data_IF_429548063722
#
_entry.id   IF_429548063722
#
_cell.length_a   1.000
_cell.length_b   1.000
_cell.length_c   1.000
_cell.angle_alpha   90.00
_cell.angle_beta   90.00
_cell.angle_gamma   90.00
#
_symmetry.space_group_name_H-M   'P 1'
#
loop_
_entity.id
_entity.type
_entity.pdbx_description
1 polymer ?
#
# COMPACT_ATOMS: atom_id res chain seq x y z
N UNK A 1 -26.22 37.58 15.63
CA UNK A 1 -24.76 37.96 14.86
C UNK A 1 -24.46 38.53 13.40
N UNK A 2 -24.63 39.39 12.88
CA UNK A 2 -23.90 39.74 11.52
C UNK A 2 -23.16 38.84 11.01
N UNK A 3 -23.45 38.17 9.80
CA UNK A 3 -22.85 37.80 9.09
C UNK A 3 -21.32 37.00 8.31
N UNK A 4 -21.25 39.10 8.20
CA UNK A 4 -19.84 39.63 8.11
C UNK A 4 -18.99 39.53 9.69
N UNK A 5 -19.37 39.96 10.59
CA UNK A 5 -19.02 39.34 11.81
C UNK A 5 -18.52 38.15 12.22
N UNK A 6 -19.43 37.21 12.10
CA UNK A 6 -19.41 35.81 12.05
C UNK A 6 -17.86 35.03 11.33
N UNK A 7 -18.53 35.57 9.78
CA UNK A 7 -16.85 35.37 8.81
C UNK A 7 -15.58 35.30 9.54
N UNK A 8 -15.88 37.32 9.98
CA UNK A 8 -14.53 37.61 9.97
C UNK A 8 -13.54 36.65 11.16
N UNK A 9 -14.70 36.25 11.96
CA UNK A 9 -14.24 35.25 13.32
C UNK A 9 -14.06 34.31 13.24
N UNK A 10 -14.33 33.51 12.23
CA UNK A 10 -14.17 32.07 11.63
C UNK A 10 -12.83 32.37 10.92
N UNK A 11 -12.48 32.84 10.01
CA UNK A 11 -11.15 33.22 9.79
C UNK A 11 -9.93 33.90 10.33
N UNK A 12 -10.39 34.35 11.48
CA UNK A 12 -9.43 34.64 12.63
C UNK A 12 -8.67 33.59 13.40
N UNK A 13 -10.06 32.92 13.55
CA UNK A 13 -9.41 31.13 14.71
C UNK A 13 -8.87 30.37 13.64
N UNK A 14 -9.29 30.02 12.11
CA UNK A 14 -8.71 29.42 11.15
C UNK A 14 -7.14 29.65 11.10
N UNK A 15 -6.95 30.89 10.78
CA UNK A 15 -5.60 31.51 11.10
C UNK A 15 -4.43 30.92 12.26
N UNK A 16 -4.97 31.31 13.66
CA UNK A 16 -4.45 30.17 14.67
C UNK A 16 -4.18 29.24 14.22
N UNK A 17 -5.84 28.47 14.27
CA UNK A 17 -5.23 26.80 13.89
C UNK A 17 -4.19 26.35 12.79
N UNK A 18 -4.19 27.27 11.57
CA UNK A 18 -3.07 26.83 11.15
C UNK A 18 -1.69 27.04 11.21
N UNK A 19 -1.22 28.12 12.31
CA UNK A 19 -0.34 28.61 13.17
C UNK A 19 0.08 27.43 13.83
N UNK A 20 -0.54 26.87 14.76
CA UNK A 20 -0.65 25.95 15.41
C UNK A 20 -0.19 24.49 15.17
N UNK A 21 -0.91 23.79 14.07
CA UNK A 21 -0.16 23.60 13.04
C UNK A 21 0.81 23.56 12.54
N UNK A 22 0.88 24.24 11.83
CA UNK A 22 2.54 24.90 11.17
C UNK A 22 3.89 24.33 12.47
N UNK A 23 2.98 24.73 13.62
CA UNK A 23 4.07 24.22 14.58
C UNK A 23 4.39 23.13 14.97
N UNK A 24 3.25 22.19 14.79
CA UNK A 24 3.40 20.71 15.24
C UNK A 24 3.98 20.25 14.05
N UNK A 25 3.69 20.35 12.87
CA UNK A 25 4.77 19.82 11.60
C UNK A 25 6.35 20.40 11.68
N UNK A 26 6.48 21.65 12.10
CA UNK A 26 8.32 21.88 12.43
C UNK A 26 8.41 20.96 13.61
N UNK A 27 7.85 20.90 14.47
CA UNK A 27 8.21 19.93 15.50
C UNK A 27 8.66 18.59 15.31
N UNK A 28 7.45 18.47 14.50
CA UNK A 28 7.96 16.48 13.93
C UNK A 28 8.79 16.50 13.43
N UNK A 29 9.02 17.32 12.17
CA UNK A 29 10.32 17.65 11.01
C UNK A 29 11.78 17.38 11.22
N UNK A 30 11.90 18.48 12.37
CA UNK A 30 12.78 18.59 13.94
C UNK A 30 13.41 16.87 13.92
N UNK A 31 12.63 16.30 14.67
CA UNK A 31 13.09 14.71 15.00
C UNK A 31 13.14 13.61 13.79
N UNK A 32 11.80 13.88 13.36
CA UNK A 32 12.15 13.27 11.34
C UNK A 32 13.67 12.97 11.35
N UNK A 33 13.97 14.21 10.83
CA UNK A 33 15.19 14.45 10.31
C UNK A 33 16.18 14.40 11.48
N UNK A 34 16.33 14.26 12.48
CA UNK A 34 17.76 14.19 13.43
C UNK A 34 18.88 13.17 13.08
N UNK A 35 19.59 13.84 13.08
CA UNK A 35 21.05 12.93 12.66
C UNK A 35 21.19 12.03 14.17
N UNK A 36 22.32 10.64 13.34
CA UNK A 36 22.50 9.66 14.27
C UNK A 36 21.27 8.84 15.00
N UNK A 37 20.30 8.69 14.33
CA UNK A 37 19.09 7.74 15.08
C UNK A 37 19.68 6.56 14.98
N UNK A 38 19.95 5.92 15.57
CA UNK A 38 20.53 4.39 15.97
C UNK A 38 19.75 3.52 14.90
N UNK A 39 20.37 2.46 14.59
CA UNK A 39 19.58 1.73 12.68
C UNK A 39 18.77 0.67 13.97
N UNK A 40 18.85 -0.03 14.96
CA UNK A 40 17.99 -0.83 15.44
C UNK A 40 16.58 -0.06 15.78
N UNK A 41 17.02 1.25 16.33
CA UNK A 41 15.62 1.99 16.13
C UNK A 41 14.96 2.95 15.15
N UNK A 42 15.57 3.10 13.61
CA UNK A 42 14.73 3.18 12.70
C UNK A 42 13.28 2.84 12.25
N UNK A 43 12.97 1.82 13.02
CA UNK A 43 11.39 2.13 12.51
C UNK A 43 10.81 2.68 13.58
N UNK A 44 11.03 3.32 14.85
CA UNK A 44 10.44 4.30 15.02
C UNK A 44 10.41 5.95 14.45
N UNK A 45 11.58 5.72 13.77
CA UNK A 45 11.38 7.07 13.15
C UNK A 45 10.17 6.98 11.30
N UNK A 46 10.19 5.47 11.52
CA UNK A 46 9.16 5.04 10.39
C UNK A 46 7.57 5.43 10.92
N UNK A 47 7.94 5.17 12.25
CA UNK A 47 6.55 5.51 12.98
C UNK A 47 5.92 6.40 13.13
N UNK A 48 7.07 6.91 13.56
CA UNK A 48 6.64 9.02 13.29
C UNK A 48 5.91 9.72 11.84
N UNK A 49 7.10 9.32 10.89
CA UNK A 49 6.25 9.73 9.29
C UNK A 49 4.90 9.15 9.32
N UNK A 50 4.83 7.95 9.42
CA UNK A 50 3.28 7.27 9.39
C UNK A 50 2.31 8.22 10.43
N UNK A 51 2.70 8.36 11.66
CA UNK A 51 1.63 9.49 12.26
C UNK A 51 1.76 10.91 11.84
N UNK A 52 3.04 11.48 11.50
CA UNK A 52 2.56 13.08 10.68
C UNK A 52 1.81 12.60 9.47
N UNK A 53 1.54 11.59 8.50
CA UNK A 53 0.87 11.42 7.74
C UNK A 53 -0.35 11.29 7.74
N UNK A 54 -0.74 10.63 8.96
CA UNK A 54 -2.19 10.72 9.78
C UNK A 54 -2.63 11.92 9.61
N UNK A 55 -1.71 13.20 10.65
CA UNK A 55 -1.87 14.21 10.98
C UNK A 55 -2.44 15.57 9.65
N UNK A 56 -1.71 15.10 8.85
CA UNK A 56 -1.39 15.20 7.82
C UNK A 56 -3.11 15.13 6.49
N UNK A 57 -3.37 13.71 6.58
CA UNK A 57 -4.67 13.11 5.90
C UNK A 57 -5.57 13.87 6.47
N UNK A 58 -5.89 14.19 7.92
CA UNK A 58 -6.68 15.04 8.23
C UNK A 58 -6.66 16.15 8.43
N UNK A 59 -5.98 17.15 8.22
CA UNK A 59 -5.62 18.65 7.96
C UNK A 59 -6.18 18.86 6.54
N UNK A 60 -5.94 17.54 5.83
CA UNK A 60 -6.94 17.90 4.33
C UNK A 60 -7.96 17.71 3.84
N UNK A 61 -8.45 16.53 4.98
CA UNK A 61 -9.81 16.37 4.84
C UNK A 61 -10.36 17.20 5.61
N UNK A 62 -10.37 17.60 6.71
CA UNK A 62 -10.75 18.81 7.69
C UNK A 62 -10.91 20.04 6.79
N UNK A 63 -10.35 20.21 5.67
CA UNK A 63 -9.85 21.56 5.33
C UNK A 63 -9.19 22.54 5.80
N UNK A 64 -8.45 22.54 6.99
CA UNK A 64 -7.69 23.18 7.52
C UNK A 64 -6.15 23.51 6.94
N UNK A 65 -5.88 22.44 5.81
CA UNK A 65 -4.70 23.30 4.71
C UNK A 65 -5.31 24.07 3.36
N UNK A 66 -6.56 23.96 3.25
CA UNK A 66 -6.96 25.00 2.54
C UNK A 66 -7.67 26.29 2.73
N UNK A 67 -6.65 26.84 4.01
CA UNK A 67 -7.41 28.07 4.24
C UNK A 67 -6.74 29.04 3.69
N UNK A 68 -5.84 28.89 3.11
CA UNK A 68 -4.69 29.80 2.45
C UNK A 68 -5.14 30.14 1.07
N UNK A 69 -5.96 29.84 0.19
CA UNK A 69 -6.87 29.54 -1.21
C UNK A 69 -7.79 30.60 -0.81
N UNK A 70 -8.12 30.85 -2.68
CA UNK A 70 -9.33 31.74 -2.76
C UNK A 70 -11.01 31.11 -2.67
N UNK A 71 -10.59 29.84 -2.07
CA UNK A 71 -11.68 28.77 -1.74
C UNK A 71 -12.51 29.05 -0.53
N UNK A 72 -12.97 30.25 -0.52
CA UNK A 72 -14.07 30.66 0.85
C UNK A 72 -15.45 30.05 0.91
N UNK A 73 -15.58 29.49 -0.55
CA UNK A 73 -17.09 28.50 -0.57
C UNK A 73 -16.92 27.09 0.17
N UNK A 74 -15.87 26.50 -0.37
CA UNK A 74 -15.40 25.14 0.19
C UNK A 74 -15.30 25.28 1.84
N UNK A 75 -14.90 26.12 2.50
CA UNK A 75 -14.62 26.74 4.00
C UNK A 75 -15.81 26.79 4.06
N UNK A 76 -16.70 27.39 4.02
CA UNK A 76 -17.92 27.44 4.47
C UNK A 76 -19.23 25.99 4.44
N UNK A 77 -18.16 24.96 3.32
CA UNK A 77 -19.08 23.60 3.24
C UNK A 77 -18.79 23.03 4.24
N UNK A 78 -17.24 22.85 4.53
CA UNK A 78 -16.74 21.90 5.39
C UNK A 78 -17.08 22.34 6.86
N UNK A 79 -18.40 22.40 7.48
CA UNK A 79 -18.60 22.76 8.87
C UNK A 79 -17.87 22.13 10.02
N UNK A 80 -17.23 20.81 9.75
CA UNK A 80 -16.41 20.24 10.81
C UNK A 80 -15.43 21.08 11.38
N UNK A 81 -14.33 22.28 10.83
CA UNK A 81 -14.03 22.69 12.16
C UNK A 81 -14.07 23.92 12.97
N UNK A 82 -15.26 24.29 12.11
CA UNK A 82 -15.76 25.22 12.87
C UNK A 82 -16.80 24.74 13.84
N UNK A 83 -17.84 24.17 13.72
CA UNK A 83 -18.35 23.06 15.01
C UNK A 83 -17.46 23.07 15.91
N UNK A 84 -16.16 22.19 15.97
CA UNK A 84 -15.36 21.71 16.80
C UNK A 84 -13.92 22.78 17.29
N UNK A 85 -14.28 23.73 16.52
CA UNK A 85 -12.87 24.52 16.69
C UNK A 85 -12.09 24.63 18.01
N UNK A 86 -13.00 24.48 19.22
CA UNK A 86 -12.05 24.61 20.69
C UNK A 86 -10.97 23.34 20.88
N UNK A 87 -12.04 22.25 20.67
CA UNK A 87 -11.64 21.03 20.87
C UNK A 87 -10.08 20.54 19.91
N UNK A 88 -10.23 21.11 18.36
CA UNK A 88 -9.23 21.04 17.62
C UNK A 88 -8.15 21.59 17.89
N UNK A 89 -8.35 23.09 18.15
CA UNK A 89 -7.16 23.90 18.67
C UNK A 89 -6.78 23.24 20.01
N UNK A 90 -7.31 23.21 20.65
CA UNK A 90 -6.43 22.42 22.08
C UNK A 90 -5.99 21.17 21.85
N UNK A 91 -6.03 20.07 20.88
CA UNK A 91 -5.51 18.78 21.06
C UNK A 91 -4.70 19.56 19.98
N UNK A 92 -4.39 19.98 19.06
CA UNK A 92 -2.92 20.57 18.53
C UNK A 92 -2.44 21.34 18.96
N UNK A 93 -3.10 22.32 20.07
CA UNK A 93 -1.66 22.73 20.97
C UNK A 93 -1.44 21.51 21.86
N UNK A 94 -1.75 20.66 22.18
CA UNK A 94 -1.15 19.52 23.02
C UNK A 94 -0.68 18.84 22.07
N UNK A 95 -0.77 18.41 21.09
CA UNK A 95 0.69 18.11 20.11
C UNK A 95 2.07 18.73 20.12
N UNK A 96 1.49 20.08 19.84
CA UNK A 96 2.91 21.09 19.86
C UNK A 96 3.41 21.44 21.03
N UNK A 97 2.66 21.26 22.67
CA UNK A 97 3.14 21.44 23.60
C UNK A 97 4.05 19.65 23.88
N UNK A 98 3.40 18.67 23.28
CA UNK A 98 3.86 17.31 23.59
C UNK A 98 5.44 17.02 22.84
N UNK A 99 5.34 17.66 21.92
CA UNK A 99 7.15 17.26 20.89
C UNK A 99 7.61 18.72 21.55
N UNK A 100 7.51 19.71 22.02
CA UNK A 100 8.47 20.80 22.68
C UNK A 100 9.08 20.06 23.99
N UNK A 101 7.98 19.74 25.04
CA UNK A 101 8.34 19.39 25.98
C UNK A 101 9.39 18.15 25.69
N UNK A 102 9.14 16.88 25.17
CA UNK A 102 10.30 16.06 25.16
C UNK A 102 11.66 16.69 24.18
N UNK A 103 11.65 17.17 23.26
CA UNK A 103 12.59 18.39 22.67
C UNK A 103 13.73 19.20 24.29
N UNK A 104 12.78 19.62 25.09
CA UNK A 104 13.60 20.05 26.06
C UNK A 104 14.02 19.31 27.11
N UNK A 105 13.19 18.36 27.51
CA UNK A 105 13.92 16.92 28.12
C UNK A 105 15.10 16.52 27.64
N UNK A 106 14.78 16.07 26.15
CA UNK A 106 16.52 15.12 25.79
C UNK A 106 17.27 16.37 25.73
N UNK A 107 17.04 17.62 25.66
CA UNK A 107 18.19 18.79 25.39
C UNK A 107 18.59 18.93 27.07
N UNK A 108 18.15 19.04 27.93
CA UNK A 108 18.39 19.12 29.12
C UNK A 108 19.11 17.99 29.78
N UNK A 109 19.07 16.68 28.90
CA UNK A 109 19.53 15.85 30.08
C UNK A 109 20.61 15.29 28.57
N UNK A 110 21.40 16.23 27.92
CA UNK A 110 22.35 16.23 26.12
C UNK A 110 22.35 15.32 25.91
N UNK A 111 20.78 14.59 25.83
CA UNK A 111 21.10 13.42 24.12
C UNK A 111 20.64 14.03 23.06
N UNK A 112 20.27 15.19 23.03
CA UNK A 112 19.43 15.70 21.80
C UNK A 112 20.47 17.08 21.85
N UNK A 113 21.59 17.16 20.88
CA UNK A 113 22.35 18.24 20.20
C UNK A 113 22.13 18.97 19.68
N UNK A 114 22.30 20.64 19.60
CA UNK A 114 21.55 21.15 18.07
C UNK A 114 23.12 21.55 17.51
N UNK A 115 22.69 21.37 15.88
CA UNK A 115 24.04 21.42 15.08
C UNK A 115 23.46 22.39 13.49
N UNK A 116 24.33 22.53 12.87
CA UNK A 116 23.65 23.39 11.78
C UNK A 116 23.39 22.25 10.60
N UNK A 117 22.27 22.64 9.73
CA UNK A 117 21.51 21.93 9.07
C UNK A 117 22.41 22.11 7.68
N UNK A 118 23.56 21.24 7.84
CA UNK A 118 24.96 21.48 6.83
C UNK A 118 24.79 20.73 5.76
N UNK A 119 23.78 19.82 5.31
CA UNK A 119 23.09 19.50 4.04
C UNK A 119 21.75 19.41 3.45
N UNK A 120 21.19 20.75 4.40
CA UNK A 120 19.67 21.41 3.89
C UNK A 120 18.94 20.51 3.84
N UNK A 121 18.62 19.13 4.93
CA UNK A 121 17.71 18.35 4.67
C UNK A 121 16.33 18.96 5.25
N UNK A 122 16.27 19.82 6.06
CA UNK A 122 15.51 20.53 6.64
C UNK A 122 14.55 21.47 5.61
N UNK A 123 15.27 21.71 4.13
CA UNK A 123 15.18 22.73 3.41
C UNK A 123 14.29 21.74 1.94
N UNK A 124 14.91 20.39 2.07
CA UNK A 124 14.97 19.62 1.29
C UNK A 124 14.30 18.05 1.64
N UNK A 125 12.31 18.07 1.80
CA UNK A 125 11.82 17.15 2.55
C UNK A 125 11.91 16.19 1.50
N UNK A 126 12.19 15.99 0.10
CA UNK A 126 11.96 15.04 -0.52
C UNK A 126 12.75 14.49 -0.91
N UNK A 127 14.69 14.61 0.15
CA UNK A 127 16.02 13.87 -0.16
C UNK A 127 15.93 13.22 0.98
N UNK A 128 15.09 13.48 1.81
CA UNK A 128 14.54 12.76 3.35
C UNK A 128 13.96 11.59 3.01
N UNK A 129 13.03 12.46 2.92
CA UNK A 129 11.68 11.31 2.23
C UNK A 129 12.15 9.84 1.75
N UNK A 130 12.97 10.21 0.61
CA UNK A 130 13.47 9.25 -0.55
C UNK A 130 14.50 8.76 0.04
N UNK A 131 15.24 8.49 0.94
CA UNK A 131 16.80 8.49 1.67
C UNK A 131 15.92 7.47 2.83
N UNK A 132 14.20 7.78 3.63
CA UNK A 132 13.43 7.07 3.87
C UNK A 132 12.38 6.06 3.26
N UNK A 133 12.50 5.59 1.97
CA UNK A 133 11.90 5.37 0.88
C UNK A 133 10.33 5.51 1.54
N UNK A 134 9.97 6.75 1.73
CA UNK A 134 8.62 7.39 2.54
C UNK A 134 8.15 8.36 1.12
N UNK A 135 6.84 7.80 0.92
CA UNK A 135 6.14 8.71 -0.28
C UNK A 135 5.64 9.77 0.28
N UNK A 136 6.15 11.02 -0.94
CA UNK A 136 5.79 12.76 -0.14
C UNK A 136 4.77 12.74 -1.28
N UNK A 137 4.00 13.23 -1.00
CA UNK A 137 3.57 13.88 -2.20
C UNK A 137 3.30 15.55 -2.55
N UNK A 138 3.28 15.92 -3.71
CA UNK A 138 3.42 17.42 -3.84
C UNK A 138 3.01 18.11 -2.76
N UNK A 139 1.76 18.47 -2.40
CA UNK A 139 1.19 19.35 -1.64
C UNK A 139 1.68 19.13 -0.28
N UNK A 140 1.87 18.27 0.17
CA UNK A 140 2.62 17.95 1.31
C UNK A 140 3.98 18.42 1.94
N UNK A 141 4.88 18.10 0.50
CA UNK A 141 6.01 18.59 0.26
C UNK A 141 5.98 20.10 0.22
N UNK A 142 5.51 20.60 -0.37
CA UNK A 142 5.80 22.35 -0.25
C UNK A 142 5.29 22.99 1.11
N UNK A 143 3.94 22.41 1.63
CA UNK A 143 3.97 22.80 2.88
C UNK A 143 5.17 22.47 3.95
N UNK A 144 5.52 21.69 3.73
CA UNK A 144 6.75 21.17 4.91
C UNK A 144 7.93 22.54 4.54
N UNK A 145 8.19 22.41 3.02
CA UNK A 145 9.15 22.90 2.70
C UNK A 145 8.65 24.85 3.67
N UNK A 146 7.39 25.26 3.17
CA UNK A 146 7.51 26.31 3.54
C UNK A 146 7.28 26.31 5.08
N UNK A 147 6.69 25.53 6.29
CA UNK A 147 6.93 25.44 7.18
C UNK A 147 8.18 26.05 7.95
N UNK A 148 9.21 24.88 7.49
CA UNK A 148 10.22 25.09 7.64
C UNK A 148 10.88 26.27 7.19
N UNK A 149 10.95 27.12 6.18
CA UNK A 149 11.08 28.24 5.76
C UNK A 149 10.69 29.42 6.51
N UNK A 150 9.50 29.22 7.11
CA UNK A 150 9.15 29.92 8.00
C UNK A 150 10.09 29.90 9.30
N UNK A 151 10.19 28.20 10.02
CA UNK A 151 11.33 28.43 11.46
C UNK A 151 12.71 29.48 11.15
N UNK A 152 12.92 29.14 9.99
CA UNK A 152 14.54 30.05 9.40
C UNK A 152 14.01 31.31 9.66
N UNK A 153 13.44 31.98 9.31
CA UNK A 153 12.86 33.18 9.21
C UNK A 153 12.72 33.94 10.61
N UNK A 154 12.02 32.60 11.68
CA UNK A 154 11.68 33.25 12.98
C UNK A 154 13.16 32.79 13.98
N UNK A 155 13.70 32.25 13.52
CA UNK A 155 15.59 31.61 14.29
C UNK A 155 16.69 32.85 13.80
N UNK A 156 17.31 33.45 14.81
CA UNK A 156 18.59 34.36 14.85
C UNK A 156 19.55 33.75 14.27
N UNK A 157 19.68 32.53 14.94
CA UNK A 157 20.95 31.28 14.25
C UNK A 157 20.79 30.70 13.04
N UNK A 158 19.89 30.45 12.33
CA UNK A 158 19.43 29.62 11.13
C UNK A 158 18.57 28.63 11.22
N UNK A 159 18.60 27.57 10.66
CA UNK A 159 17.85 26.18 10.72
C UNK A 159 19.05 25.50 11.93
N UNK A 160 18.37 24.91 12.62
CA UNK A 160 19.43 24.24 13.47
C UNK A 160 18.59 22.87 13.15
N UNK A 161 19.47 21.88 12.88
CA UNK A 161 19.26 20.33 12.63
C UNK A 161 19.64 19.47 14.08
N UNK A 162 18.63 18.72 15.16
CA UNK A 162 19.15 17.90 15.85
C UNK A 162 19.89 16.89 15.68
N UNK A 163 20.71 16.49 16.61
CA UNK A 163 21.74 15.18 16.61
C UNK A 163 21.45 14.54 18.12
N UNK A 164 21.23 13.37 17.98
CA UNK A 164 21.45 11.80 18.78
C UNK A 164 22.46 11.82 18.95
N UNK A 165 23.14 12.35 20.29
CA UNK A 165 24.32 12.01 21.06
C UNK A 165 24.25 10.63 21.79
N UNK A 166 22.62 10.18 22.33
CA UNK A 166 22.35 9.21 23.15
C UNK A 166 21.19 9.26 22.66
N UNK A 167 19.98 7.80 22.82
CA UNK A 167 18.99 7.27 21.91
C UNK A 167 17.89 6.99 23.39
N UNK A 168 16.67 7.48 24.09
CA UNK A 168 15.94 6.86 24.65
C UNK A 168 14.81 6.63 23.69
N UNK A 169 14.91 5.20 23.98
CA UNK A 169 14.11 3.95 23.30
C UNK A 169 12.71 4.66 24.27
N UNK A 170 12.31 4.25 25.38
CA UNK A 170 11.68 4.21 25.97
C UNK A 170 10.67 5.35 26.02
N UNK A 171 11.59 6.69 26.21
CA UNK A 171 11.06 8.12 26.06
C UNK A 171 10.43 8.34 24.76
N UNK A 172 11.09 7.85 23.63
CA UNK A 172 10.42 8.06 22.14
C UNK A 172 9.00 7.49 21.77
N UNK A 173 9.14 6.20 22.39
CA UNK A 173 7.95 5.29 22.61
C UNK A 173 6.83 5.51 23.16
N UNK A 174 7.07 6.23 23.57
CA UNK A 174 5.98 7.01 24.94
C UNK A 174 5.31 8.42 24.39
N UNK A 175 6.35 8.76 23.78
CA UNK A 175 6.00 10.38 22.62
C UNK A 175 4.86 9.49 21.27
N UNK A 176 5.61 8.81 20.83
CA UNK A 176 4.46 8.03 19.83
C UNK A 176 3.37 7.41 20.24
N UNK A 177 3.42 6.76 21.56
CA UNK A 177 2.06 5.93 22.09
C UNK A 177 0.99 8.26 22.21
N UNK A 178 2.13 8.91 22.62
CA UNK A 178 0.83 9.94 23.17
C UNK A 178 0.10 10.48 22.08
N UNK A 179 0.85 10.61 21.06
CA UNK A 179 0.71 11.35 19.71
C UNK A 179 -0.04 10.66 18.69
N UNK A 180 -0.12 9.26 18.59
CA UNK A 180 -1.21 8.33 17.88
C UNK A 180 -2.26 8.55 18.80
N UNK A 181 -2.61 8.73 20.06
CA UNK A 181 -3.68 9.29 20.75
C UNK A 181 -4.09 10.10 20.35
N UNK A 182 -3.35 11.37 20.48
CA UNK A 182 -3.92 12.44 20.08
C UNK A 182 -4.43 13.01 18.62
N UNK A 183 -4.26 11.69 17.73
CA UNK A 183 -4.48 11.56 16.39
C UNK A 183 -6.12 10.62 16.25
N UNK A 184 -5.58 10.25 17.02
CA UNK A 184 -7.10 9.26 17.37
C UNK A 184 -8.35 10.32 17.79
N UNK A 185 -8.05 11.02 18.39
CA UNK A 185 -8.64 11.98 19.16
C UNK A 185 -9.14 12.58 18.17
N UNK A 186 -8.26 13.71 17.45
CA UNK A 186 -8.33 14.17 16.05
C UNK A 186 -9.66 13.84 15.44
N UNK A 187 -9.25 12.57 14.74
CA UNK A 187 -9.63 11.89 13.97
C UNK A 187 -11.59 11.42 14.50
N UNK A 188 -11.61 11.14 15.49
CA UNK A 188 -12.94 10.87 16.25
C UNK A 188 -13.37 12.08 16.20
N UNK A 189 -13.35 12.79 16.20
CA UNK A 189 -14.02 14.66 16.07
C UNK A 189 -14.42 14.46 15.07
N UNK A 190 -14.40 13.76 13.96
CA UNK A 190 -15.04 14.16 12.26
C UNK A 190 -15.96 13.21 12.37
N UNK A 191 -16.99 13.52 11.34
CA UNK A 191 -18.19 12.37 11.11
C UNK A 191 -17.63 11.01 10.43
N UNK A 192 -18.57 10.23 9.68
CA UNK A 192 -18.16 8.71 9.67
C UNK A 192 -17.46 8.83 8.36
N UNK A 193 -17.85 9.93 7.44
CA UNK A 193 -17.78 10.05 6.14
C UNK A 193 -16.19 10.43 5.98
N UNK A 194 -15.71 11.39 6.67
CA UNK A 194 -14.23 11.58 6.70
C UNK A 194 -13.28 11.20 7.19
N UNK A 195 -13.80 10.38 8.67
CA UNK A 195 -13.23 9.13 8.73
C UNK A 195 -12.55 7.98 7.75
N UNK A 196 -13.68 7.89 7.07
CA UNK A 196 -13.49 6.97 6.19
C UNK A 196 -12.19 7.25 4.99
N UNK A 197 -12.59 8.72 4.58
CA UNK A 197 -11.67 9.02 3.29
C UNK A 197 -10.22 9.45 4.36
N UNK A 198 -10.02 9.82 5.76
CA UNK A 198 -8.97 9.97 6.21
C UNK A 198 -8.26 8.22 6.30
N UNK A 199 -9.14 7.37 6.60
CA UNK A 199 -8.58 5.68 6.36
C UNK A 199 -8.04 5.28 5.42
N UNK A 200 -8.95 5.39 3.64
CA UNK A 200 -8.65 5.10 2.68
C UNK A 200 -7.35 5.93 2.38
N UNK A 201 -6.98 7.38 2.61
CA UNK A 201 -5.45 7.87 2.85
C UNK A 201 -4.51 7.56 3.22
N UNK A 202 -4.84 6.88 3.98
CA UNK A 202 -4.13 6.51 4.70
C UNK A 202 -3.34 4.97 4.55
N UNK A 203 -4.27 4.10 4.14
CA UNK A 203 -3.91 3.02 3.62
C UNK A 203 -3.37 2.97 2.41
N UNK A 204 -3.39 3.85 1.21
CA UNK A 204 -2.89 4.09 0.39
C UNK A 204 -1.27 4.87 0.37
N UNK A 205 -0.96 5.45 1.15
CA UNK A 205 0.45 6.13 1.67
C UNK A 205 0.91 4.62 2.69
N UNK A 206 0.80 4.05 3.33
CA UNK A 206 0.79 2.85 3.76
C UNK A 206 1.22 1.42 2.63
N UNK A 207 0.58 1.43 1.61
CA UNK A 207 0.71 0.69 0.59
C UNK A 207 1.86 1.08 -0.54
N UNK A 208 1.83 2.43 -0.77
CA UNK A 208 3.05 3.26 -1.11
C UNK A 208 4.33 2.85 -0.55
N UNK A 209 4.54 3.40 1.17
CA UNK A 209 5.59 2.73 1.95
C UNK A 209 5.92 1.35 1.13
N UNK A 210 5.26 0.10 1.06
CA UNK A 210 5.24 -0.85 1.08
C UNK A 210 6.15 -1.39 -0.12
N UNK A 211 5.36 -0.85 -1.09
CA UNK A 211 5.94 -0.68 -2.54
C UNK A 211 7.24 0.00 -2.65
N UNK A 212 7.68 0.69 -2.35
CA UNK A 212 8.82 1.58 -2.42
C UNK A 212 10.31 0.69 -1.49
N UNK A 213 10.15 -0.14 -0.46
CA UNK A 213 11.04 -0.33 0.20
C UNK A 213 11.37 -2.10 -0.73
N UNK A 214 12.29 -2.29 -1.00
CA UNK A 214 12.93 -3.38 -1.51
C UNK A 214 14.22 -4.08 -0.79
N UNK A 215 14.47 -3.51 0.76
CA UNK A 215 15.51 -4.54 1.67
C UNK A 215 15.06 -4.47 2.67
N UNK A 216 15.22 -6.03 2.81
CA UNK A 216 14.63 -6.93 3.84
C UNK A 216 14.62 -6.25 5.18
N UNK A 217 15.96 -5.60 5.68
CA UNK A 217 16.27 -4.82 6.92
C UNK A 217 15.38 -3.42 6.88
N UNK A 218 14.54 -2.83 5.56
CA UNK A 218 14.08 -1.70 5.74
C UNK A 218 12.55 -2.47 5.62
N UNK A 219 12.19 -3.35 5.34
CA UNK A 219 11.05 -4.12 5.19
C UNK A 219 10.52 -4.60 6.70
N UNK A 220 11.58 -4.98 7.34
CA UNK A 220 11.69 -5.61 8.68
C UNK A 220 11.24 -4.52 9.67
N UNK A 221 12.25 -3.37 9.48
CA UNK A 221 11.33 -2.16 9.92
C UNK A 221 10.38 -1.84 10.18
N UNK A 222 9.50 -1.96 8.70
CA UNK A 222 8.11 -1.19 8.40
C UNK A 222 7.23 -2.40 9.80
N UNK A 223 7.36 -3.92 9.45
CA UNK A 223 6.67 -4.88 10.05
C UNK A 223 6.61 -4.41 11.49
N UNK A 224 7.82 -4.03 11.77
CA UNK A 224 8.36 -3.40 13.80
C UNK A 224 7.03 -2.39 13.90
N UNK A 225 7.26 -1.82 12.92
CA UNK A 225 6.53 -0.21 12.95
C UNK A 225 5.14 -0.40 12.94
N UNK A 226 4.72 -1.31 12.09
CA UNK A 226 2.85 -2.17 12.02
C UNK A 226 2.88 -2.45 13.33
N UNK A 227 3.54 -3.26 13.55
CA UNK A 227 3.20 -4.62 14.82
C UNK A 227 3.04 -3.88 16.49
N UNK A 228 3.79 -2.53 16.40
CA UNK A 228 3.71 -1.40 17.41
C UNK A 228 2.31 -0.78 17.27
N UNK A 229 1.72 -0.32 16.21
CA UNK A 229 0.49 0.43 16.14
C UNK A 229 -0.42 -0.67 16.28
N UNK A 230 -0.61 -2.11 15.73
CA UNK A 230 -1.23 -3.05 15.95
C UNK A 230 -1.02 -3.26 17.81
N UNK A 231 -0.74 -3.43 18.55
CA UNK A 231 -0.64 -3.78 20.18
C UNK A 231 -1.13 -2.49 20.90
N UNK A 232 -0.59 -1.14 19.97
CA UNK A 232 -1.29 0.39 20.58
C UNK A 232 -2.89 0.09 20.27
N UNK A 233 -3.32 -0.36 19.21
CA UNK A 233 -4.61 -0.53 18.84
C UNK A 233 -5.48 -0.75 19.81
N UNK A 234 -5.57 -1.84 21.05
CA UNK A 234 -6.17 -2.15 21.75
C UNK A 234 -6.34 -1.02 22.98
N UNK A 235 -7.03 -0.48 23.57
CA UNK A 235 -7.42 0.74 24.13
C UNK A 235 -7.86 0.07 25.92
N UNK A 236 -7.62 0.40 26.96
CA UNK A 236 -8.44 1.15 28.10
C UNK A 236 -9.04 2.19 27.68
N UNK A 237 -10.31 1.97 27.51
CA UNK A 237 -11.13 3.16 27.69
C UNK A 237 -10.97 4.54 26.45
N UNK A 238 -12.08 4.58 26.11
CA UNK A 238 -12.46 6.32 25.49
C UNK A 238 -11.81 6.31 23.83
N UNK A 239 -12.08 5.39 22.89
CA UNK A 239 -12.55 5.84 21.55
C UNK A 239 -14.19 5.87 21.06
N UNK A 240 -14.81 6.98 20.29
CA UNK A 240 -15.96 6.95 19.94
C UNK A 240 -16.28 6.07 18.26
N UNK A 241 -15.24 5.49 17.98
CA UNK A 241 -15.21 4.61 17.21
C UNK A 241 -16.18 3.33 17.07
N UNK A 242 -16.96 2.95 16.53
CA UNK A 242 -18.10 2.03 16.75
C UNK A 242 -16.93 0.69 16.38
N UNK A 243 -17.41 -0.33 16.97
CA UNK A 243 -16.36 -1.78 17.24
C UNK A 243 -16.41 -1.87 15.79
N UNK A 244 -17.59 -1.91 14.94
CA UNK A 244 -16.89 -1.98 13.49
C UNK A 244 -15.70 -1.58 13.02
N UNK A 245 -15.34 -0.22 13.00
CA UNK A 245 -14.32 0.95 12.39
C UNK A 245 -13.19 0.69 13.06
N UNK A 246 -13.18 0.38 14.36
CA UNK A 246 -12.17 -0.39 14.77
C UNK A 246 -11.75 -1.59 14.54
N UNK A 247 -12.35 -2.79 13.89
CA UNK A 247 -12.61 -4.29 14.05
C UNK A 247 -11.79 -3.64 12.23
N UNK A 248 -12.42 -3.38 11.54
CA UNK A 248 -11.86 -2.78 10.45
C UNK A 248 -10.23 -1.95 10.31
N UNK A 249 -10.31 -1.39 10.87
CA UNK A 249 -8.81 -0.74 10.96
C UNK A 249 -7.71 -1.59 11.43
N UNK A 250 -7.82 -2.68 12.62
CA UNK A 250 -7.41 -3.50 12.81
C UNK A 250 -6.92 -4.72 11.76
N UNK A 251 -8.47 -4.81 11.14
CA UNK A 251 -7.82 -5.81 10.08
C UNK A 251 -7.06 -5.12 8.92
N UNK A 252 -7.40 -4.22 8.98
CA UNK A 252 -6.11 -3.69 7.60
C UNK A 252 -4.91 -3.32 7.83
N UNK A 253 -4.90 -3.15 9.18
CA UNK A 253 -2.98 -3.10 9.61
C UNK A 253 -2.72 -4.59 9.55
N UNK A 254 -3.24 -5.16 9.83
CA UNK A 254 -2.88 -6.81 10.20
C UNK A 254 -2.79 -7.24 8.66
N UNK A 255 -3.27 -7.55 7.57
CA UNK A 255 -3.20 -7.52 6.64
C UNK A 255 -1.88 -6.79 5.91
N UNK A 256 -2.00 -5.19 6.04
CA UNK A 256 -0.72 -4.77 5.86
C UNK A 256 0.87 -5.23 6.55
N UNK A 257 0.40 -5.61 7.21
CA UNK A 257 1.76 -6.05 8.65
C UNK A 257 1.93 -7.65 7.84
N UNK A 258 1.07 -8.46 7.32
CA UNK A 258 1.04 -9.73 6.57
C UNK A 258 2.09 -9.81 5.35
N UNK A 259 1.24 -8.65 4.59
CA UNK A 259 1.48 -8.27 3.27
C UNK A 259 3.27 -7.85 3.65
N UNK A 260 3.49 -6.92 4.37
CA UNK A 260 5.16 -6.55 4.68
C UNK A 260 5.77 -7.59 4.72
N UNK A 261 5.85 -8.83 5.47
CA UNK A 261 6.05 -10.06 6.24
C UNK A 261 6.29 -10.51 4.78
N UNK A 262 5.32 -10.66 4.27
CA UNK A 262 5.13 -11.89 3.11
C UNK A 262 6.54 -10.74 2.06
N UNK A 263 6.57 -9.90 1.43
CA UNK A 263 7.58 -9.21 0.52
C UNK A 263 9.03 -9.45 1.30
N UNK A 264 8.92 -9.11 3.03
CA UNK A 264 10.11 -9.31 3.43
C UNK A 264 11.07 -10.55 3.25
N UNK A 265 9.95 -12.08 3.34
CA UNK A 265 10.25 -12.69 3.04
C UNK A 265 10.62 -13.07 1.11
N UNK A 266 10.06 -12.55 0.39
CA UNK A 266 10.86 -13.10 -1.21
C UNK A 266 11.90 -12.18 -1.58
N UNK A 267 12.06 -11.21 -0.54
CA UNK A 267 13.38 -10.17 -1.06
C UNK A 267 14.69 -10.80 -0.18
N UNK A 268 14.17 -11.42 0.72
CA UNK A 268 15.25 -12.73 1.56
C UNK A 268 15.45 -13.75 1.00
N UNK A 269 14.44 -14.62 -0.01
CA UNK A 269 14.81 -15.67 -0.99
C UNK A 269 15.68 -14.85 -1.96
N UNK A 270 15.56 -13.82 -3.10
CA UNK A 270 16.42 -13.14 -3.30
C UNK A 270 17.61 -12.56 -3.53
N UNK A 271 17.85 -12.37 -2.40
CA UNK A 271 19.41 -12.42 -1.49
C UNK A 271 20.29 -13.65 -1.64
N UNK A 272 19.59 -14.12 -1.18
CA UNK A 272 20.04 -15.54 -1.25
C UNK A 272 21.08 -16.27 -2.70
N UNK A 273 20.98 -15.38 -3.82
CA UNK A 273 22.21 -15.63 -5.03
C UNK A 273 23.33 -15.01 -4.58
N UNK A 274 23.94 -14.42 -3.16
CA UNK A 274 24.88 -14.07 -2.55
C UNK A 274 25.70 -14.54 -1.55
N UNK A 275 25.01 -15.15 -0.49
CA UNK A 275 25.33 -15.65 0.50
C UNK A 275 24.44 -16.66 1.35
N UNK A 276 24.72 -17.62 2.27
CA UNK A 276 23.92 -18.89 3.33
C UNK A 276 22.87 -17.93 4.44
N UNK A 277 21.61 -18.88 4.58
CA UNK A 277 20.75 -18.29 5.31
C UNK A 277 21.21 -18.46 7.29
N UNK A 278 20.81 -17.96 7.54
CA UNK A 278 20.96 -17.94 9.25
C UNK A 278 19.46 -18.34 10.07
N UNK A 279 19.59 -19.61 10.88
CA UNK A 279 18.74 -20.44 10.80
C UNK A 279 17.25 -19.93 11.86
N UNK A 280 17.85 -18.84 12.53
CA UNK A 280 16.90 -17.90 13.26
C UNK A 280 15.82 -17.16 13.26
N UNK A 281 16.32 -16.79 11.61
CA UNK A 281 15.09 -15.71 11.22
C UNK A 281 14.01 -17.00 10.53
N UNK A 282 14.21 -18.38 9.87
CA UNK A 282 13.54 -18.95 9.47
C UNK A 282 12.67 -18.90 11.02
N UNK A 283 12.37 -19.53 11.88
CA UNK A 283 12.25 -19.88 13.12
C UNK A 283 10.87 -18.47 13.50
N UNK A 284 11.69 -17.51 13.55
CA UNK A 284 10.69 -16.26 13.52
C UNK A 284 9.97 -16.32 13.07
N UNK A 285 9.25 -16.52 11.61
CA UNK A 285 8.70 -16.18 10.73
C UNK A 285 7.51 -17.73 10.75
N UNK A 286 7.72 -18.43 11.10
CA UNK A 286 6.38 -19.61 10.68
C UNK A 286 6.23 -20.10 9.81
N UNK A 287 7.15 -19.65 8.29
CA UNK A 287 6.33 -20.30 7.43
C UNK A 287 7.16 -21.45 7.10
N UNK A 288 6.58 -22.03 6.18
CA UNK A 288 6.89 -23.68 5.34
C UNK A 288 8.20 -23.81 4.90
N UNK A 289 8.85 -24.99 5.17
CA UNK A 289 10.17 -25.75 4.00
C UNK A 289 10.61 -24.98 2.84
N UNK A 290 11.75 -24.42 2.64
CA UNK A 290 12.29 -24.05 1.46
C UNK A 290 12.78 -25.15 0.77
N UNK A 291 12.31 -25.38 -0.49
CA UNK A 291 12.37 -26.49 -1.54
C UNK A 291 12.03 -26.26 -2.77
N UNK A 292 11.00 -25.30 -3.34
CA UNK A 292 10.15 -24.98 -4.31
C UNK A 292 10.15 -24.11 -4.61
N UNK A 293 11.09 -23.33 -5.38
CA UNK A 293 11.28 -22.09 -6.54
C UNK A 293 10.39 -22.46 -7.69
N UNK A 294 9.16 -21.11 -7.57
CA UNK A 294 8.70 -21.12 -8.48
C UNK A 294 8.27 -19.68 -9.52
N UNK A 295 8.23 -20.08 -10.55
CA UNK A 295 8.39 -18.24 -11.40
C UNK A 295 7.42 -17.94 -11.67
N UNK A 296 7.42 -16.87 -12.08
CA UNK A 296 6.07 -15.45 -12.01
C UNK A 296 5.16 -16.15 -13.08
N UNK A 297 4.14 -16.21 -13.09
CA UNK A 297 2.56 -16.09 -13.73
C UNK A 297 1.22 -16.53 -13.03
N UNK A 298 0.11 -15.86 -13.44
CA UNK A 298 -1.31 -16.52 -12.65
C UNK A 298 -1.56 -17.59 -12.89
N UNK A 299 -1.39 -19.20 -11.79
CA UNK A 299 -2.07 -19.88 -12.22
C UNK A 299 -2.00 -20.55 -10.69
N UNK A 300 -2.59 -21.48 -10.75
CA UNK A 300 -3.62 -22.37 -9.33
C UNK A 300 -2.10 -22.83 -7.62
N UNK A 301 -1.03 -23.00 -8.37
CA UNK A 301 -0.01 -22.89 -7.47
C UNK A 301 0.29 -21.37 -6.89
N UNK A 302 -0.15 -20.59 -7.27
CA UNK A 302 0.09 -19.31 -7.19
C UNK A 302 -0.62 -18.33 -6.21
N UNK A 303 -1.84 -18.96 -6.00
CA UNK A 303 -4.00 -19.02 -5.18
C UNK A 303 -3.43 -19.76 -4.21
N UNK A 304 -3.03 -19.19 -3.08
CA UNK A 304 -2.81 -19.30 -1.88
C UNK A 304 -3.95 -18.96 -0.57
N UNK A 305 -4.04 -20.01 0.32
CA UNK A 305 -5.79 -19.81 1.10
C UNK A 305 -4.57 -20.08 2.60
N UNK A 306 -5.12 -18.72 3.12
CA UNK A 306 -4.81 -18.87 4.46
C UNK A 306 -6.28 -19.56 5.40
N UNK A 307 -5.61 -20.51 6.73
CA UNK A 307 -6.85 -21.09 7.59
C UNK A 307 -6.86 -19.94 8.48
N UNK A 308 -8.40 -19.81 8.97
CA UNK A 308 -8.48 -18.97 10.28
C UNK A 308 -8.12 -19.63 11.17
N UNK A 309 -7.93 -19.08 12.96
CA UNK A 309 -7.86 -19.47 13.91
C UNK A 309 -8.31 -20.69 14.35
N UNK A 310 -9.81 -21.02 13.80
CA UNK A 310 -10.16 -22.28 13.97
C UNK A 310 -10.08 -23.33 12.70
N UNK A 311 -9.08 -23.36 12.06
CA UNK A 311 -8.68 -24.52 11.01
C UNK A 311 -9.37 -24.54 9.68
N UNK A 312 -9.83 -23.89 9.39
CA UNK A 312 -10.94 -23.60 8.26
C UNK A 312 -10.19 -22.39 7.01
N UNK A 313 -10.12 -23.21 6.03
CA UNK A 313 -9.44 -22.34 5.05
C UNK A 313 -10.49 -21.20 4.61
N UNK A 314 -10.47 -19.96 4.34
CA UNK A 314 -10.84 -18.58 3.93
C UNK A 314 -11.00 -18.71 2.61
N UNK A 315 -11.91 -19.33 1.90
CA UNK A 315 -12.26 -19.38 -0.15
C UNK A 315 -12.38 -18.31 -0.30
N UNK A 316 -13.19 -16.83 0.45
CA UNK A 316 -13.47 -16.24 0.32
C UNK A 316 -12.27 -14.91 0.11
N UNK A 317 -11.35 -14.98 0.62
CA UNK A 317 -9.71 -14.08 0.77
C UNK A 317 -8.53 -14.68 0.14
N UNK A 318 -8.77 -15.51 -1.33
CA UNK A 318 -7.81 -15.72 -1.74
C UNK A 318 -6.24 -14.98 -1.70
N UNK A 319 -5.20 -14.90 -1.62
CA UNK A 319 -3.80 -14.78 -1.60
C UNK A 319 -3.48 -15.30 -2.75
N UNK A 320 -2.93 -14.15 -4.10
CA UNK A 320 -1.79 -13.83 -4.94
C UNK A 320 -1.02 -14.38 -4.55
N UNK A 321 -0.10 -15.33 -5.02
CA UNK A 321 1.97 -14.89 -4.42
C UNK A 321 2.71 -15.01 -5.76
N UNK A 322 3.89 -15.01 -5.56
CA UNK A 322 4.86 -15.22 -7.00
C UNK A 322 4.84 -14.02 -7.73
N UNK A 323 4.57 -12.36 -7.00
CA UNK A 323 4.90 -11.09 -7.54
C UNK A 323 6.43 -10.88 -7.81
N UNK A 324 7.16 -11.60 -7.85
CA UNK A 324 8.86 -11.58 -7.77
C UNK A 324 8.99 -10.82 -9.27
N UNK A 325 8.32 -10.69 -10.29
CA UNK A 325 8.46 -9.92 -11.57
C UNK A 325 7.10 -9.43 -12.02
N UNK A 326 6.47 -8.56 -11.15
CA UNK A 326 5.22 -7.59 -11.48
C UNK A 326 5.66 -6.74 -12.06
N UNK A 327 6.13 -6.85 -13.26
CA UNK A 327 6.68 -4.82 -13.64
C UNK A 327 5.87 -3.59 -14.03
N UNK A 328 6.17 -2.56 -13.71
CA UNK A 328 5.30 -0.92 -14.27
C UNK A 328 5.99 -1.76 -16.07
N UNK A 329 4.33 -1.43 -16.26
CA UNK A 329 4.59 -1.23 -18.13
C UNK A 329 5.47 -0.53 -18.79
N UNK A 330 6.94 -0.21 -18.47
CA UNK A 330 8.02 0.34 -18.96
C UNK A 330 8.49 -0.33 -20.32
N UNK A 331 8.91 0.16 -21.32
CA UNK A 331 8.96 0.30 -22.87
C UNK A 331 10.26 -0.42 -22.92
N UNK A 332 11.46 -0.49 -21.84
CA UNK A 332 12.89 -0.14 -22.33
C UNK A 332 13.34 -1.08 -21.26
N UNK A 333 13.18 -2.09 -20.62
CA UNK A 333 13.70 -3.15 -19.93
C UNK A 333 13.18 -4.69 -20.99
N UNK A 334 14.19 -5.35 -20.60
CA UNK A 334 14.55 -6.94 -21.62
C UNK A 334 13.55 -7.90 -20.61
N UNK A 335 12.60 -8.64 -21.24
CA UNK A 335 11.81 -9.42 -21.05
C UNK A 335 12.62 -10.78 -20.37
N UNK A 336 13.00 -11.21 -19.61
CA UNK A 336 13.75 -12.29 -19.24
C UNK A 336 12.93 -13.15 -19.89
N UNK A 337 13.85 -14.21 -20.35
CA UNK A 337 13.52 -15.59 -21.54
C UNK A 337 13.36 -16.28 -20.18
N UNK A 338 11.91 -16.91 -20.15
CA UNK A 338 11.41 -17.71 -19.04
C UNK A 338 11.93 -18.85 -19.72
N UNK A 339 12.21 -20.29 -18.60
CA UNK A 339 12.39 -21.11 -18.50
C UNK A 339 11.56 -21.70 -19.31
N UNK A 340 11.90 -23.20 -19.70
CA UNK A 340 10.90 -23.74 -20.53
C UNK A 340 9.87 -24.64 -19.68
N UNK A 341 9.53 -24.45 -18.80
CA UNK A 341 8.43 -25.48 -17.58
C UNK A 341 7.43 -25.78 -18.31
N UNK A 342 7.21 -26.84 -18.67
CA UNK A 342 6.01 -27.48 -19.23
C UNK A 342 4.49 -27.36 -18.41
N UNK A 343 4.62 -27.48 -16.91
CA UNK A 343 3.46 -27.24 -16.12
C UNK A 343 3.16 -25.76 -16.17
N UNK A 344 4.47 -25.29 -15.98
CA UNK A 344 3.70 -23.66 -16.07
C UNK A 344 3.16 -23.27 -17.43
N UNK A 345 3.65 -23.76 -18.66
CA UNK A 345 3.44 -23.36 -19.82
C UNK A 345 1.95 -23.31 -20.50
N UNK A 346 1.16 -24.32 -19.66
CA UNK A 346 -0.29 -25.03 -18.99
C UNK A 346 -1.23 -23.06 -19.35
N UNK A 347 -0.95 -22.52 -18.72
CA UNK A 347 -1.41 -21.08 -18.07
C UNK A 347 -1.05 -19.98 -19.17
N UNK A 348 0.14 -20.05 -20.26
CA UNK A 348 0.66 -19.41 -20.31
C UNK A 348 -0.07 -19.07 -22.05
N UNK A 349 -0.37 -17.81 -22.26
CA UNK A 349 -0.96 -17.45 -23.90
C UNK A 349 0.08 -18.00 -24.57
N UNK A 350 -0.47 -18.90 -25.98
CA UNK A 350 0.59 -19.50 -26.97
C UNK A 350 1.08 -18.62 -27.67
N UNK A 351 0.99 -17.09 -27.62
CA UNK A 351 1.82 -16.32 -28.29
C UNK A 351 3.39 -16.01 -27.25
N UNK A 352 3.16 -16.45 -26.28
CA UNK A 352 4.73 -16.16 -25.41
C UNK A 352 5.25 -17.22 -25.25
N UNK A 353 4.80 -18.70 -25.90
CA UNK A 353 5.32 -19.87 -25.68
C UNK A 353 6.15 -20.34 -26.95
N UNK A 354 6.09 -19.54 -28.21
CA UNK A 354 6.53 -19.66 -29.50
C UNK A 354 8.40 -20.26 -29.45
N UNK A 355 8.11 -21.14 -30.24
CA UNK A 355 9.77 -21.54 -30.25
C UNK A 355 11.16 -20.58 -30.79
N UNK A 356 10.57 -19.61 -31.17
CA UNK A 356 11.23 -18.83 -31.60
C UNK A 356 11.65 -17.41 -30.59
N UNK A 357 12.57 -17.03 -29.81
CA UNK A 357 13.21 -16.32 -29.14
C UNK A 357 12.48 -14.67 -29.74
N UNK A 358 12.77 -14.75 -30.72
CA UNK A 358 12.83 -13.35 -31.35
C UNK A 358 11.37 -13.45 -32.23
N UNK A 359 9.95 -14.45 -32.17
CA UNK A 359 8.89 -14.29 -32.58
C UNK A 359 7.84 -14.17 -31.38
N UNK A 360 8.30 -14.04 -30.26
CA UNK A 360 7.75 -14.38 -28.87
C UNK A 360 7.68 -12.74 -28.79
N UNK A 361 5.43 -12.67 -28.61
CA UNK A 361 5.14 -11.37 -28.54
C UNK A 361 5.80 -10.48 -26.73
N UNK A 362 5.78 -9.36 -26.82
CA UNK A 362 5.95 -9.01 -25.02
C UNK A 362 4.92 -9.54 -24.51
N UNK A 363 4.91 -9.46 -23.01
CA UNK A 363 3.94 -9.67 -22.30
C UNK A 363 2.54 -9.01 -21.82
N UNK A 364 2.04 -8.75 -21.96
CA UNK A 364 0.90 -8.19 -22.53
C UNK A 364 -0.81 -8.62 -21.35
N UNK A 365 -1.63 -7.57 -21.04
CA UNK A 365 -2.52 -7.19 -19.98
C UNK A 365 -3.56 -9.16 -20.55
N UNK A 366 -3.65 -8.87 -21.44
CA UNK A 366 -4.60 -10.35 -22.29
C UNK A 366 -4.09 -11.12 -21.68
N UNK A 367 -2.60 -11.28 -21.76
CA UNK A 367 -2.47 -12.65 -21.42
C UNK A 367 -2.56 -13.28 -19.89
N UNK A 368 -2.93 -11.95 -18.96
CA UNK A 368 -3.02 -12.60 -17.51
C UNK A 368 -4.57 -12.85 -17.76
N UNK A 369 -4.96 -12.14 -18.09
CA UNK A 369 -6.93 -12.51 -18.69
C UNK A 369 -6.73 -13.81 -18.87
N UNK A 370 -5.94 -13.94 -20.23
CA UNK A 370 -5.92 -15.90 -20.79
C UNK A 370 -5.35 -16.65 -19.37
N UNK A 371 -4.56 -16.65 -18.27
CA UNK A 371 -4.36 -17.25 -17.32
C UNK A 371 -5.52 -17.37 -16.19
N UNK A 372 -6.25 -16.54 -16.48
CA UNK A 372 -7.53 -16.55 -15.29
C UNK A 372 -8.11 -17.25 -15.72
N UNK A 373 -8.65 -17.31 -17.25
CA UNK A 373 -9.26 -17.80 -18.22
C UNK A 373 -9.12 -19.60 -17.95
N UNK A 374 -7.44 -20.24 -17.80
CA UNK A 374 -7.34 -21.56 -17.27
C UNK A 374 -7.50 -21.94 -16.12
N UNK A 375 -7.80 -21.10 -15.30
CA UNK A 375 -7.88 -21.04 -13.57
C UNK A 375 -9.54 -21.46 -13.23
N UNK A 376 -10.59 -20.91 -14.07
CA UNK A 376 -12.03 -20.73 -14.57
C UNK A 376 -12.20 -22.50 -14.73
N UNK A 377 -11.68 -22.76 -15.85
CA UNK A 377 -11.97 -24.12 -16.37
C UNK A 377 -11.30 -24.81 -15.21
N UNK A 378 -10.11 -24.92 -14.45
CA UNK A 378 -9.81 -25.41 -13.31
C UNK A 378 -10.66 -26.10 -12.57
N UNK A 379 -11.37 -24.56 -12.01
CA UNK A 379 -12.48 -24.53 -11.12
C UNK A 379 -13.64 -25.23 -10.68
N UNK A 380 -13.57 -24.92 -12.17
CA UNK A 380 -15.54 -25.57 -12.87
C UNK A 380 -15.07 -27.03 -12.93
N UNK A 381 -14.08 -27.77 -13.33
CA UNK A 381 -14.78 -29.27 -13.68
C UNK A 381 -13.58 -30.00 -12.37
N UNK A 382 -13.14 -29.15 -11.53
CA UNK A 382 -11.93 -29.73 -9.81
C UNK A 382 -10.94 -30.02 -10.55
N UNK A 383 -10.56 -30.07 -11.18
CA UNK A 383 -9.21 -30.86 -11.82
C UNK A 383 -8.32 -29.64 -12.65
N UNK A 384 -6.94 -30.08 -12.84
CA UNK A 384 -5.78 -29.30 -13.45
C UNK A 384 -6.40 -29.62 -14.71
N UNK A 385 -5.87 -28.75 -15.57
CA UNK A 385 -6.26 -28.45 -16.99
C UNK A 385 -6.13 -29.82 -18.04
N UNK A 386 -4.18 -29.92 -17.57
CA UNK A 386 -4.46 -31.09 -18.53
C UNK A 386 -4.83 -32.44 -18.31
N UNK A 387 -5.33 -32.84 -17.09
CA UNK A 387 -6.27 -33.58 -17.21
C UNK A 387 -7.68 -33.24 -17.60
N UNK A 388 -8.54 -32.50 -17.31
CA UNK A 388 -9.34 -31.90 -18.20
C UNK A 388 -9.10 -31.69 -19.77
N UNK A 389 -8.41 -31.85 -20.23
CA UNK A 389 -7.92 -31.89 -21.74
C UNK A 389 -6.98 -33.51 -22.10
N UNK A 390 -6.86 -34.03 -20.94
CA UNK A 390 -6.20 -35.58 -21.27
C UNK A 390 -5.16 -35.45 -21.91
N UNK A 391 -4.09 -34.48 -21.45
CA UNK A 391 -2.95 -33.97 -21.88
C UNK A 391 -1.65 -34.38 -20.85
N UNK A 392 -0.84 -35.08 -21.29
CA UNK A 392 0.46 -36.03 -20.89
C UNK A 392 1.12 -34.82 -21.11
N UNK A 393 1.47 -33.91 -20.58
CA UNK A 393 2.55 -33.07 -20.61
C UNK A 393 4.18 -33.33 -19.89
N UNK A 394 4.05 -33.86 -18.84
CA UNK A 394 5.50 -34.86 -18.70
C UNK A 394 6.37 -35.53 -20.14
N UNK A 395 5.38 -36.39 -20.23
CA UNK A 395 5.63 -36.96 -21.90
C UNK A 395 5.91 -36.14 -23.12
N UNK A 396 4.79 -35.11 -23.04
CA UNK A 396 4.95 -34.36 -24.37
C UNK A 396 4.18 -32.70 -24.00
N UNK A 397 5.82 -32.17 -23.57
CA UNK A 397 5.36 -30.70 -23.21
C UNK A 397 4.26 -29.46 -24.15
N UNK A 398 4.71 -30.05 -25.62
CA UNK A 398 4.46 -29.02 -26.61
C UNK A 398 2.60 -28.89 -26.77
N UNK A 399 1.74 -29.77 -25.83
CA UNK A 399 0.69 -30.24 -25.69
C UNK A 399 0.34 -28.90 -25.32
N UNK A 400 1.32 -27.97 -23.96
CA UNK A 400 0.80 -27.23 -23.75
C UNK A 400 0.04 -25.60 -24.46
N UNK A 401 1.06 -25.77 -25.82
CA UNK A 401 0.49 -24.77 -27.00
C UNK A 401 -1.24 -24.92 -27.62
N UNK A 402 -1.38 -26.21 -27.21
CA UNK A 402 -3.01 -26.80 -27.35
C UNK A 402 -4.21 -26.60 -26.57
N UNK A 403 -3.64 -25.89 -25.17
CA UNK A 403 -4.72 -25.61 -24.26
C UNK A 403 -5.92 -25.07 -24.72
N UNK A 404 -5.34 -23.59 -25.43
CA UNK A 404 -6.91 -22.67 -26.22
C UNK A 404 -7.30 -23.51 -26.78
N UNK A 405 -6.54 -23.71 -27.58
CA UNK A 405 -7.55 -24.64 -29.02
C UNK A 405 -8.76 -25.92 -28.16
N UNK A 406 -7.96 -26.53 -27.35
CA UNK A 406 -8.51 -27.66 -26.82
C UNK A 406 -9.90 -27.36 -25.85
N UNK A 407 -10.02 -25.93 -25.42
CA UNK A 407 -10.38 -25.52 -24.15
C UNK A 407 -11.92 -24.70 -25.15
N UNK A 408 -11.61 -24.30 -26.43
CA UNK A 408 -12.20 -23.67 -27.32
C UNK A 408 -13.17 -24.68 -27.58
N UNK A 409 -13.18 -26.10 -27.92
CA UNK A 409 -14.06 -27.01 -28.37
C UNK A 409 -15.30 -26.72 -28.19
N UNK A 410 -16.42 -26.98 -28.59
CA UNK A 410 -17.84 -26.69 -28.41
C UNK A 410 -18.15 -27.80 -27.21
N UNK A 411 -17.95 -28.83 -27.53
CA UNK A 411 -18.49 -29.99 -26.39
C UNK A 411 -17.60 -29.23 -24.77
N UNK A 412 -16.05 -28.97 -25.09
CA UNK A 412 -15.33 -28.65 -23.52
C UNK A 412 -16.18 -27.14 -23.00
N UNK A 413 -16.85 -26.26 -23.52
CA UNK A 413 -17.08 -25.15 -24.05
C UNK A 413 -18.85 -25.30 -23.16
N UNK A 414 -19.53 -26.47 -23.41
CA UNK A 414 -20.90 -26.70 -22.93
C UNK A 414 -20.61 -27.27 -21.83
N UNK A 415 -19.49 -28.59 -21.51
CA UNK A 415 -19.12 -28.77 -20.15
C UNK A 415 -18.73 -27.89 -18.94
N UNK A 416 -18.15 -26.65 -19.16
CA UNK A 416 -18.47 -25.52 -18.05
C UNK A 416 -19.36 -25.17 -18.01
N UNK A 417 -20.27 -24.52 -18.93
CA UNK A 417 -21.90 -24.10 -18.62
C UNK A 417 -22.62 -25.31 -18.00
N UNK A 418 -22.95 -26.50 -18.36
CA UNK A 418 -23.10 -27.82 -17.54
C UNK A 418 -22.47 -27.98 -16.17
N UNK A 419 -21.61 -27.40 -15.48
CA UNK A 419 -20.75 -27.42 -14.37
C UNK A 419 -21.21 -26.20 -13.71
N UNK A 420 -21.09 -24.97 -14.15
CA UNK A 420 -21.20 -24.17 -13.40
C UNK A 420 -22.55 -22.86 -13.60
N UNK A 421 -22.57 -22.98 -14.75
CA UNK A 421 -24.12 -21.85 -15.67
C UNK A 421 -23.49 -21.38 -16.56
N UNK A 422 -24.15 -20.78 -17.51
CA UNK A 422 -24.02 -20.07 -18.88
C UNK A 422 -23.33 -19.43 -18.63
N UNK A 423 -23.46 -18.49 -17.40
CA UNK A 423 -22.80 -17.14 -17.10
C UNK A 423 -21.32 -17.37 -16.77
N UNK A 424 -20.98 -18.12 -16.13
CA UNK A 424 -19.48 -18.47 -15.88
C UNK A 424 -18.57 -19.05 -17.19
N UNK A 425 -19.89 -19.76 -18.02
CA UNK A 425 -19.03 -20.36 -18.89
C UNK A 425 -19.21 -19.25 -20.06
N UNK A 426 -19.84 -18.17 -20.48
CA UNK A 426 -19.21 -16.93 -20.98
C UNK A 426 -17.92 -16.44 -20.53
N UNK A 427 -18.24 -16.02 -19.70
CA UNK A 427 -17.25 -15.43 -18.97
C UNK A 427 -15.59 -16.09 -19.30
N UNK A 428 -15.43 -17.24 -18.52
CA UNK A 428 -14.66 -17.96 -19.57
C UNK A 428 -13.40 -18.33 -20.54
N UNK A 429 -15.09 -18.33 -21.68
CA UNK A 429 -14.77 -18.70 -22.76
C UNK A 429 -13.97 -17.49 -23.17
N UNK A 430 -14.59 -16.09 -22.84
CA UNK A 430 -13.81 -14.79 -23.39
C UNK A 430 -12.72 -14.30 -22.70
N UNK A 431 -12.44 -14.84 -21.94
CA UNK A 431 -11.26 -14.95 -21.01
C UNK A 431 -10.19 -16.15 -22.16
N UNK A 432 -10.32 -16.91 -22.07
CA UNK A 432 -9.69 -17.90 -23.13
C UNK A 432 -9.54 -17.22 -24.55
N UNK A 433 -10.79 -16.88 -25.20
CA UNK A 433 -10.15 -16.39 -26.49
C UNK A 433 -10.04 -15.21 -26.58
N UNK A 434 -9.59 -14.28 -25.65
CA UNK A 434 -8.96 -12.95 -26.06
C UNK A 434 -9.40 -12.39 -27.23
N UNK A 435 -8.38 -11.45 -27.67
CA UNK A 435 -8.89 -10.60 -28.75
C UNK A 435 -10.24 -9.40 -28.79
N UNK A 436 -10.37 -10.05 -29.93
CA UNK A 436 -12.18 -9.02 -30.17
C UNK A 436 -12.96 -9.38 -28.73
N UNK A 437 -13.06 -10.60 -28.41
CA UNK A 437 -13.96 -10.70 -27.33
C UNK A 437 -13.88 -10.33 -25.79
N UNK A 438 -12.50 -9.60 -26.19
CA UNK A 438 -12.17 -8.55 -24.93
C UNK A 438 -11.71 -7.00 -25.29
N UNK A 439 -12.89 -6.94 -26.35
CA UNK A 439 -12.53 -5.46 -27.56
C UNK A 439 -11.13 -4.86 -27.59
N UNK A 440 -10.25 -5.84 -28.43
CA UNK A 440 -8.98 -5.83 -29.17
C UNK A 440 -9.45 -5.76 -30.86
N UNK A 441 -8.86 -4.98 -31.28
CA UNK A 441 -8.37 -5.02 -32.36
C UNK A 441 -6.81 -5.45 -32.71
N UNK A 442 -7.28 -6.21 -34.14
CA UNK A 442 -5.48 -7.15 -34.14
C UNK A 442 -4.13 -5.76 -34.53
N UNK A 443 -4.62 -4.72 -34.82
CA UNK A 443 -3.48 -3.51 -34.48
C UNK A 443 -3.30 -3.01 -33.30
N UNK A 444 -3.84 -3.31 -32.00
CA UNK A 444 -4.55 -2.42 -30.42
C UNK A 444 -2.76 -3.20 -30.08
N UNK A 445 -2.00 -2.03 -29.46
CA UNK A 445 -1.17 -1.68 -28.74
C UNK A 445 -1.29 -1.60 -27.05
N UNK A 446 -1.63 -2.60 -26.91
CA UNK A 446 -2.50 -3.39 -25.09
C UNK A 446 -1.83 -1.96 -23.93
N UNK A 447 -0.43 -1.45 -24.45
CA UNK A 447 0.17 -0.49 -23.78
C UNK A 447 -0.27 1.21 -23.88
N UNK A 448 -1.07 1.37 -25.02
CA UNK A 448 -1.71 2.69 -25.39
C UNK A 448 -3.03 3.12 -24.00
N UNK A 449 -2.79 3.77 -23.51
CA UNK A 449 -3.90 4.38 -22.26
C UNK A 449 -5.30 4.20 -22.49
N UNK A 450 -5.70 4.36 -23.89
CA UNK A 450 -7.11 4.35 -24.69
C UNK A 450 -7.47 2.98 -24.69
N UNK A 451 -6.10 2.29 -25.35
CA UNK A 451 -6.65 0.82 -25.57
C UNK A 451 -6.79 -0.06 -24.28
N UNK A 452 -5.63 0.09 -23.29
CA UNK A 452 -5.55 -0.29 -21.86
C UNK A 452 -6.48 -0.42 -21.18
N UNK A 453 -7.59 1.45 -21.27
CA UNK A 453 -8.98 1.45 -20.38
C UNK A 453 -9.89 0.69 -21.27
N UNK A 454 -9.99 0.62 -22.02
CA UNK A 454 -10.83 0.19 -23.30
C UNK A 454 -10.88 -1.94 -23.04
N UNK A 455 -9.52 -2.20 -23.04
CA UNK A 455 -9.67 -3.60 -22.45
C UNK A 455 -10.26 -4.03 -20.96
N UNK A 456 -9.66 -2.76 -19.83
CA UNK A 456 -9.99 -3.32 -18.35
C UNK A 456 -11.34 -2.55 -18.72
N UNK A 457 -12.38 -1.93 -19.19
CA UNK A 457 -13.42 -1.67 -18.96
C UNK A 457 -14.49 -2.80 -19.56
N UNK A 458 -14.08 -3.47 -20.71
CA UNK A 458 -14.69 -4.97 -21.26
C UNK A 458 -14.57 -5.75 -20.32
N UNK A 459 -13.29 -6.06 -19.92
CA UNK A 459 -13.21 -7.26 -18.83
C UNK A 459 -13.91 -6.65 -17.86
N UNK A 460 -13.87 -5.77 -17.19
CA UNK A 460 -14.57 -5.43 -15.86
C UNK A 460 -16.23 -5.80 -16.36
N UNK A 461 -17.01 -5.17 -16.75
CA UNK A 461 -17.99 -5.45 -17.59
C UNK A 461 -18.66 -6.65 -18.16
N UNK A 462 -17.86 -7.49 -18.72
CA UNK A 462 -18.68 -8.85 -19.37
C UNK A 462 -17.79 -9.98 -18.79
N UNK A 463 -17.34 -9.58 -17.55
CA UNK A 463 -16.24 -10.91 -16.90
C UNK A 463 -16.72 -10.52 -15.51
N UNK A 464 -16.27 -9.77 -14.75
CA UNK A 464 -15.81 -9.34 -13.63
C UNK A 464 -17.73 -8.90 -12.95
N UNK A 465 -18.00 -8.17 -13.53
CA UNK A 465 -19.50 -7.78 -13.18
C UNK A 465 -20.61 -8.92 -13.24
N UNK A 466 -20.71 -9.77 -14.33
CA UNK A 466 -21.12 -11.10 -14.43
C UNK A 466 -21.04 -11.89 -13.34
N UNK A 467 -20.01 -12.41 -13.29
CA UNK A 467 -19.84 -13.26 -12.33
C UNK A 467 -19.75 -12.71 -10.88
N UNK A 468 -20.14 -11.32 -10.70
CA UNK A 468 -20.52 -11.30 -9.35
C UNK A 468 -22.21 -11.43 -9.34
N UNK A 469 -22.89 -11.59 -10.55
CA UNK A 469 -24.16 -11.56 -10.08
C UNK A 469 -24.65 -13.53 -10.16
N UNK A 470 -23.43 -14.59 -9.84
CA UNK A 470 -23.57 -15.57 -9.81
C UNK A 470 -23.87 -16.36 -8.68
N UNK A 471 -24.86 -16.24 -8.35
CA UNK A 471 -24.77 -17.45 -6.49
C UNK A 471 -24.51 -18.75 -6.42
N UNK A 472 -24.01 -18.58 -5.30
CA UNK A 472 -22.80 -19.89 -4.90
C UNK A 472 -23.50 -20.52 -3.86
#
# INVERSE_FOLDING_TARGET
>A
MDPVSAAGLAIGVASIGLQVYTGCIQGIQLLITARNFPEDCKFLNLRLRMEQQRLFAWSETSGLLDLDGSQQEKILKTNTFILHRTTVLDLLVQIQCLFKEFQEHQHRNERLRPAPDTDAALEHPEKDAAAANFPLPEKRKHFIKQAMSKLKEQSREGLVRWTWASFDKAAFEVLLSRFSSLNDNMTDILDARLQVEIRDTVQDTNRGVLQLHHRIADLGRLVMALDLKLEAAVPPHISLLSKAQRAANADDLEQLAKLAKFKAFNESVESEKQRPWDEATAMSLKLAQPGHRERLGLRSHNIVFFRTNAGKANYANPYLIGFDYSRPSRSDEATDIPSDDAEYNLYRHPQVQLMNPAKRERFKKSFDIYSLGVLFVEIAHWAPVDKVLGFDINRRPSLALKVRDGVLLEDRIAELGANMGEVFEGATKRCIAGGGSLGLADDDVETDDTVAARLSMRFYEDVVKKLSDVRV
#
